data_IF_309206360840
#
_entry.id   IF_309206360840
#
_cell.length_a   1.000
_cell.length_b   1.000
_cell.length_c   1.000
_cell.angle_alpha   90.00
_cell.angle_beta   90.00
_cell.angle_gamma   90.00
#
_symmetry.space_group_name_H-M   'P 1'
#
loop_
_entity.id
_entity.type
_entity.pdbx_description
1 polymer ?
#
# COMPACT_ATOMS: atom_id res chain seq x y z
N UNK A 1 2.80 -9.55 31.88
CA UNK A 1 3.52 -8.17 31.82
C UNK A 1 4.24 -8.88 30.69
N UNK A 2 4.01 -8.86 29.17
CA UNK A 2 4.57 -9.09 28.54
C UNK A 2 5.13 -7.69 27.70
N UNK A 3 6.40 -7.32 28.13
CA UNK A 3 7.05 -6.43 26.91
C UNK A 3 7.57 -6.63 25.79
N UNK A 4 6.52 -6.10 24.64
CA UNK A 4 7.11 -7.22 23.71
C UNK A 4 7.28 -5.43 23.07
N UNK A 5 8.51 -4.95 23.02
CA UNK A 5 8.85 -3.65 22.00
C UNK A 5 9.39 -4.98 20.90
N UNK A 6 8.51 -5.43 20.28
CA UNK A 6 9.21 -6.20 19.25
C UNK A 6 8.62 -5.11 17.55
N UNK A 7 10.19 -4.69 17.54
CA UNK A 7 9.99 -4.11 16.32
C UNK A 7 9.72 -4.60 14.83
N UNK A 8 8.49 -4.58 14.20
CA UNK A 8 8.01 -5.13 13.00
C UNK A 8 9.15 -4.43 11.79
N UNK A 9 9.74 -5.47 11.18
CA UNK A 9 11.01 -5.16 10.16
C UNK A 9 9.93 -4.53 9.12
N UNK A 10 9.15 -5.19 8.39
CA UNK A 10 8.18 -4.95 7.84
C UNK A 10 6.38 -5.00 7.78
N UNK A 11 5.78 -4.01 6.96
CA UNK A 11 4.09 -4.25 7.00
C UNK A 11 4.05 -4.83 5.37
N UNK A 12 3.58 -5.78 5.72
CA UNK A 12 3.27 -6.49 4.04
C UNK A 12 1.95 -6.42 3.80
N UNK A 13 2.06 -5.55 2.27
CA UNK A 13 1.17 -5.95 1.52
C UNK A 13 0.76 -7.03 0.68
N UNK A 14 -0.06 -7.08 0.17
CA UNK A 14 -0.47 -8.36 -1.01
C UNK A 14 0.67 -8.78 -1.32
N UNK A 15 1.80 -7.37 -2.34
CA UNK A 15 1.92 -7.61 -3.61
C UNK A 15 3.57 -8.49 -2.89
N UNK A 16 3.86 -7.93 -1.33
CA UNK A 16 4.90 -8.92 -0.59
C UNK A 16 4.93 -10.58 -0.57
N UNK A 17 3.44 -10.62 -0.15
CA UNK A 17 3.13 -12.86 -0.36
C UNK A 17 3.86 -12.83 -1.88
N UNK A 18 2.68 -12.40 -2.81
CA UNK A 18 3.37 -12.83 -4.25
C UNK A 18 4.69 -13.31 -4.53
N UNK A 19 5.58 -12.02 -4.02
CA UNK A 19 6.98 -12.23 -4.40
C UNK A 19 7.66 -13.37 -3.11
N UNK A 20 6.92 -13.97 -2.39
CA UNK A 20 7.68 -14.91 -1.42
C UNK A 20 8.52 -13.85 -0.37
N UNK A 21 8.29 -12.58 -0.15
CA UNK A 21 8.91 -12.11 0.84
C UNK A 21 9.11 -12.41 2.71
N UNK A 22 7.76 -13.06 2.86
CA UNK A 22 8.00 -13.30 4.18
C UNK A 22 8.60 -14.74 4.42
N UNK A 23 8.94 -15.45 3.49
CA UNK A 23 9.75 -16.65 3.53
C UNK A 23 11.16 -16.51 3.19
N UNK A 24 11.27 -15.71 2.40
CA UNK A 24 13.00 -15.36 2.19
C UNK A 24 14.05 -14.01 2.89
N UNK A 25 13.37 -13.37 4.08
CA UNK A 25 13.67 -11.91 4.58
C UNK A 25 13.63 -12.73 6.29
N UNK A 26 14.78 -12.38 6.71
CA UNK A 26 15.03 -12.62 8.13
C UNK A 26 14.46 -11.25 8.81
N UNK A 27 13.66 -11.66 10.52
CA UNK A 27 13.13 -10.70 11.04
C UNK A 27 11.35 -11.49 11.17
N UNK A 28 10.85 -10.15 11.75
CA UNK A 28 9.41 -10.47 12.34
C UNK A 28 8.78 -9.43 11.46
N UNK A 29 7.52 -9.78 10.69
CA UNK A 29 6.27 -8.93 10.07
C UNK A 29 4.93 -8.77 10.28
N UNK A 30 4.88 -7.92 10.14
CA UNK A 30 3.30 -7.75 9.81
C UNK A 30 2.46 -7.84 8.86
N UNK A 31 0.97 -8.28 9.19
CA UNK A 31 -0.16 -7.65 8.06
C UNK A 31 -1.57 -7.37 8.52
N UNK A 32 -2.29 -7.38 7.64
CA UNK A 32 -3.65 -7.11 8.30
C UNK A 32 -4.49 -8.02 8.27
N UNK A 33 -5.77 -8.24 8.45
CA UNK A 33 -6.72 -9.63 8.28
C UNK A 33 -7.10 -9.47 6.87
N UNK A 34 -7.22 -8.19 6.31
CA UNK A 34 -8.05 -7.70 5.13
C UNK A 34 -6.75 -8.16 4.49
N UNK A 35 -5.59 -7.70 4.28
CA UNK A 35 -4.20 -8.26 3.09
C UNK A 35 -4.43 -10.15 3.59
N UNK A 36 -4.45 -10.40 4.53
CA UNK A 36 -4.43 -12.17 4.53
C UNK A 36 -5.56 -12.71 4.07
N UNK A 37 -6.39 -12.15 4.03
CA UNK A 37 -7.66 -13.10 3.57
C UNK A 37 -8.19 -12.78 2.05
N UNK A 38 -7.15 -11.63 1.34
CA UNK A 38 -6.51 -11.72 -0.51
C UNK A 38 -5.77 -12.69 -0.39
N UNK A 39 -4.92 -13.08 0.28
CA UNK A 39 -3.68 -13.88 -0.27
C UNK A 39 -3.86 -15.02 0.27
N UNK A 40 -4.65 -15.66 1.08
CA UNK A 40 -5.16 -17.03 1.13
C UNK A 40 -5.25 -17.57 0.19
N UNK A 41 -5.84 -17.17 -0.94
CA UNK A 41 -6.21 -17.82 -1.84
C UNK A 41 -4.95 -19.01 -2.69
N UNK A 42 -4.06 -18.27 -2.21
CA UNK A 42 -2.38 -18.31 -2.92
C UNK A 42 -2.60 -20.29 -1.98
N UNK A 43 -3.02 -21.04 -2.63
CA UNK A 43 -3.41 -22.68 -2.26
C UNK A 43 -2.12 -22.79 -2.12
N UNK A 44 -0.93 -22.68 -2.92
CA UNK A 44 0.58 -23.12 -3.11
C UNK A 44 1.31 -23.21 -1.66
N UNK A 45 1.13 -22.04 -0.94
CA UNK A 45 1.81 -21.63 -0.02
C UNK A 45 1.18 -21.33 1.21
N UNK A 46 -0.14 -21.80 1.49
CA UNK A 46 -1.20 -21.40 2.85
C UNK A 46 -0.05 -22.12 3.43
N UNK A 47 -0.22 -23.65 3.65
CA UNK A 47 0.61 -24.17 4.61
C UNK A 47 1.98 -24.06 5.40
N UNK A 48 2.84 -22.67 4.37
CA UNK A 48 4.33 -21.96 4.89
C UNK A 48 3.70 -20.89 5.69
N UNK A 49 2.43 -19.79 5.08
CA UNK A 49 1.89 -18.94 5.57
C UNK A 49 1.40 -19.50 6.89
N UNK A 50 0.94 -20.59 7.49
CA UNK A 50 0.54 -20.66 8.70
C UNK A 50 1.91 -21.47 9.55
N UNK A 51 2.54 -21.80 9.22
CA UNK A 51 3.97 -22.11 9.56
C UNK A 51 4.58 -21.06 10.35
N UNK A 52 4.98 -19.71 9.50
CA UNK A 52 5.13 -18.70 9.92
C UNK A 52 4.48 -17.81 10.66
N UNK A 53 3.33 -18.11 11.06
CA UNK A 53 2.38 -17.52 11.98
C UNK A 53 2.52 -18.20 13.53
N UNK A 54 2.62 -19.29 13.37
CA UNK A 54 3.25 -20.43 14.46
C UNK A 54 4.54 -20.20 14.85
N UNK A 55 5.19 -20.10 14.21
CA UNK A 55 6.76 -19.63 14.47
C UNK A 55 6.84 -18.41 15.26
N UNK A 56 5.77 -17.48 15.12
CA UNK A 56 5.91 -16.07 15.48
C UNK A 56 6.58 -14.88 14.19
N UNK A 57 6.91 -15.62 13.58
CA UNK A 57 7.52 -14.66 12.14
C UNK A 57 6.68 -13.65 11.14
N UNK A 58 5.78 -14.07 11.36
CA UNK A 58 4.19 -13.03 11.02
C UNK A 58 3.42 -12.87 11.85
N UNK A 59 2.84 -11.64 12.10
CA UNK A 59 1.83 -11.49 12.60
C UNK A 59 0.46 -11.13 12.07
N UNK A 60 -0.56 -11.35 12.49
CA UNK A 60 -2.23 -10.77 11.82
C UNK A 60 -2.59 -9.69 12.42
N UNK A 61 -2.22 -8.48 12.58
CA UNK A 61 -2.60 -7.25 13.38
C UNK A 61 -3.66 -6.46 12.07
N UNK A 62 -5.08 -6.06 13.19
CA UNK A 62 -5.77 -5.27 12.73
C UNK A 62 -5.71 -3.66 12.99
N UNK A 63 -5.07 -2.61 12.31
CA UNK A 63 -5.18 -1.03 12.63
C UNK A 63 -6.36 -0.68 13.83
N UNK A 64 -5.84 0.15 14.83
CA UNK A 64 -6.76 0.89 14.97
C UNK A 64 -7.95 2.25 14.31
N UNK A 65 -8.85 2.12 14.83
CA UNK A 65 -9.51 3.26 13.85
C UNK A 65 -9.48 4.64 13.71
N UNK A 66 -8.41 4.89 14.99
CA UNK A 66 -7.64 6.76 14.51
C UNK A 66 -6.54 6.15 13.31
N UNK A 67 -5.49 4.82 13.20
CA UNK A 67 -4.73 5.31 12.03
C UNK A 67 -5.66 4.79 10.73
N UNK A 68 -6.77 3.97 10.45
CA UNK A 68 -7.46 3.50 9.42
C UNK A 68 -8.29 5.10 8.93
N UNK A 69 -9.24 5.98 9.82
CA UNK A 69 -9.01 7.54 9.50
C UNK A 69 -8.00 8.45 8.97
N UNK A 70 -6.75 8.26 9.44
CA UNK A 70 -5.40 9.15 8.78
C UNK A 70 -5.25 8.34 7.41
N UNK A 71 -4.86 7.23 7.36
CA UNK A 71 -5.18 6.38 6.20
C UNK A 71 -6.17 6.96 4.84
N UNK A 72 -7.41 7.00 5.50
CA UNK A 72 -8.08 6.95 4.19
C UNK A 72 -8.07 8.37 3.81
N UNK A 73 -8.40 9.33 4.84
CA UNK A 73 -7.79 10.85 4.53
C UNK A 73 -6.71 11.40 3.95
N UNK A 74 -5.39 10.44 4.47
CA UNK A 74 -4.60 10.61 3.57
C UNK A 74 -4.97 10.32 1.94
N UNK A 75 -5.34 9.59 1.63
CA UNK A 75 -5.66 8.75 0.41
C UNK A 75 -6.57 9.97 -0.60
N UNK A 76 -7.08 10.42 0.28
CA UNK A 76 -8.14 11.15 -0.35
C UNK A 76 -7.70 12.29 -0.87
N UNK A 77 -6.74 13.18 0.04
CA UNK A 77 -5.43 14.16 0.03
C UNK A 77 -4.83 13.94 -1.26
N UNK A 78 -4.14 12.71 -1.63
CA UNK A 78 -3.28 12.58 -2.90
C UNK A 78 -3.76 11.94 -3.85
N UNK A 79 -5.45 11.67 -3.68
CA UNK A 79 -6.23 11.49 -4.83
C UNK A 79 -6.29 10.19 -5.62
N UNK A 80 -5.60 9.42 -4.90
CA UNK A 80 -5.33 7.88 -4.40
C UNK A 80 -6.81 6.84 -4.49
N UNK A 81 -7.71 7.52 -3.21
CA UNK A 81 -8.53 7.06 -2.59
C UNK A 81 -9.42 5.85 -3.87
N UNK A 82 -9.56 6.16 -4.92
CA UNK A 82 -10.33 5.43 -5.54
C UNK A 82 -9.91 4.62 -5.53
N UNK A 83 -8.70 4.29 -6.09
CA UNK A 83 -7.75 2.71 -6.95
C UNK A 83 -7.65 2.21 -5.96
N UNK A 84 -7.55 2.43 -4.86
CA UNK A 84 -6.97 1.79 -3.11
C UNK A 84 -8.47 1.11 -2.48
N UNK A 85 -8.05 -0.38 -2.19
CA UNK A 85 -8.65 -1.10 -1.56
C UNK A 85 -9.33 -1.34 -0.38
N UNK A 86 -10.00 -1.64 0.68
CA UNK A 86 -9.98 -1.92 1.69
C UNK A 86 -9.07 -2.36 2.80
N UNK A 87 -7.55 -3.16 1.70
CA UNK A 87 -7.05 -3.99 2.22
C UNK A 87 -5.50 -3.03 2.08
N UNK A 88 -5.25 -2.31 0.64
CA UNK A 88 -4.11 -1.55 0.78
C UNK A 88 -4.26 0.12 2.13
N UNK A 89 -5.58 0.38 2.20
CA UNK A 89 -5.94 1.06 3.29
C UNK A 89 -6.20 0.85 4.62
N UNK A 90 -6.10 -0.78 5.06
CA UNK A 90 -5.58 -1.01 6.43
C UNK A 90 -4.06 -1.17 6.64
N UNK A 91 -3.33 -1.90 5.20
CA UNK A 91 -2.00 -1.66 5.90
C UNK A 91 -1.34 -0.93 5.69
N UNK A 92 -1.66 0.71 5.07
CA UNK A 92 -0.94 2.00 5.14
C UNK A 92 -1.19 2.13 6.36
N UNK A 93 -2.64 1.83 7.39
CA UNK A 93 -2.82 2.58 8.34
C UNK A 93 -2.08 1.75 9.54
N UNK A 94 -1.92 0.11 9.70
CA UNK A 94 -1.12 -0.51 10.21
C UNK A 94 -0.28 -0.12 9.86
N UNK A 95 1.17 0.13 9.01
CA UNK A 95 2.34 0.72 8.84
C UNK A 95 2.41 2.42 9.80
N UNK A 96 2.04 2.58 9.35
CA UNK A 96 1.35 4.21 10.38
C UNK A 96 1.55 4.21 11.80
N UNK A 97 0.53 2.96 12.27
CA UNK A 97 0.17 3.25 13.39
C UNK A 97 1.44 2.32 14.73
N UNK A 98 2.36 1.45 13.90
CA UNK A 98 3.13 0.58 14.68
C UNK A 98 4.69 1.42 13.67
N UNK A 99 4.97 2.22 13.14
CA UNK A 99 6.12 3.08 12.96
C UNK A 99 6.85 2.11 11.72
N UNK A 100 6.05 1.13 11.12
CA UNK A 100 7.14 0.32 10.31
C UNK A 100 7.51 0.52 8.85
N UNK A 101 8.18 0.12 8.30
CA UNK A 101 8.59 0.06 6.61
C UNK A 101 6.98 -0.52 6.06
N UNK A 102 6.59 -0.36 5.33
CA UNK A 102 5.38 -0.47 4.07
C UNK A 102 6.32 -1.09 2.93
N UNK A 103 6.30 -2.28 2.88
CA UNK A 103 6.46 -2.89 1.67
C UNK A 103 5.69 -3.29 0.79
N UNK A 104 5.41 -2.64 -0.15
CA UNK A 104 4.65 -2.68 -1.37
C UNK A 104 4.83 -2.52 -3.03
N UNK A 105 4.46 -2.87 -3.91
CA UNK A 105 4.80 -2.50 -5.43
C UNK A 105 4.03 -1.95 -5.99
N UNK A 106 2.61 -1.09 -5.25
CA UNK A 106 1.74 -0.56 -5.70
C UNK A 106 1.91 1.26 -5.66
N UNK A 107 2.30 2.22 -7.01
CA UNK A 107 2.41 3.30 -6.69
C UNK A 107 1.66 3.99 -5.55
N UNK A 108 0.07 3.94 -5.70
CA UNK A 108 -1.45 4.60 -4.94
C UNK A 108 -0.77 4.40 -3.70
N UNK A 109 -0.55 3.04 -3.14
CA UNK A 109 0.05 2.90 -1.85
C UNK A 109 1.23 3.50 -1.74
N UNK A 110 1.71 3.82 -2.09
CA UNK A 110 3.38 4.54 -1.59
C UNK A 110 3.21 5.44 -1.61
N UNK A 111 2.41 6.64 -2.83
CA UNK A 111 1.98 7.87 -2.87
C UNK A 111 1.45 7.96 -1.22
N UNK A 112 0.20 7.20 -1.03
CA UNK A 112 -0.12 7.65 0.43
C UNK A 112 0.66 7.61 1.24
N UNK A 113 1.09 6.47 1.54
CA UNK A 113 2.42 6.25 2.81
C UNK A 113 3.74 7.41 2.98
N UNK A 114 4.16 8.07 1.50
CA UNK A 114 4.72 9.42 1.44
C UNK A 114 4.29 10.41 1.78
N UNK A 115 2.94 10.13 1.79
CA UNK A 115 2.10 11.47 2.33
C UNK A 115 1.87 11.49 3.72
N UNK A 116 2.31 10.59 4.15
CA UNK A 116 1.83 10.13 5.86
C UNK A 116 3.67 9.80 6.54
N UNK A 117 4.31 10.27 5.50
CA UNK A 117 5.98 10.14 5.82
C UNK A 117 6.10 8.58 6.44
N UNK A 118 5.39 7.64 5.48
CA UNK A 118 5.73 5.74 6.10
C UNK A 118 7.20 5.63 5.51
N UNK A 119 7.88 4.92 5.80
CA UNK A 119 8.88 4.59 4.82
C UNK A 119 8.40 3.71 4.16
N UNK A 120 8.60 3.33 2.87
CA UNK A 120 7.85 2.45 1.63
C UNK A 120 9.63 1.60 0.94
N UNK A 121 9.08 0.27 1.24
CA UNK A 121 10.38 -0.57 0.40
C UNK A 121 9.71 -1.27 -0.73
N UNK A 122 10.65 -2.16 -2.09
CA UNK A 122 10.03 -2.67 -2.78
C UNK A 122 10.99 -4.17 -3.39
N UNK A 123 10.03 -5.45 -2.98
CA UNK A 123 11.01 -6.39 -3.27
C UNK A 123 11.81 -6.04 -4.46
N UNK A 124 11.73 -5.48 -5.76
CA UNK A 124 12.70 -5.68 -7.08
C UNK A 124 13.54 -4.59 -6.69
N UNK A 125 15.09 -4.87 -7.34
CA UNK A 125 15.95 -3.80 -7.15
C UNK A 125 15.83 -2.62 -7.77
N UNK A 126 14.74 -2.53 -8.57
CA UNK A 126 14.38 -1.57 -9.39
C UNK A 126 13.80 -0.30 -8.53
N UNK A 127 13.03 -0.81 -8.22
CA UNK A 127 12.02 -0.02 -6.95
C UNK A 127 11.65 1.04 -7.53
N UNK A 128 10.05 2.07 -6.62
CA UNK A 128 9.88 2.91 -6.27
C UNK A 128 10.89 4.02 -5.56
N UNK A 129 11.24 4.53 -6.85
CA UNK A 129 12.99 5.61 -6.17
C UNK A 129 12.16 6.81 -5.97
N UNK A 130 10.83 6.95 -6.47
CA UNK A 130 10.16 8.91 -6.62
C UNK A 130 8.62 8.42 -6.51
N UNK A 131 8.20 9.27 -6.37
CA UNK A 131 6.89 9.21 -5.71
C UNK A 131 5.82 10.05 -7.35
N UNK A 132 5.19 9.33 -7.76
CA UNK A 132 4.27 9.34 -8.86
C UNK A 132 2.89 10.54 -8.56
N UNK A 133 2.84 11.51 -9.03
CA UNK A 133 1.29 12.63 -9.32
C UNK A 133 0.60 11.96 -10.09
N UNK A 134 -0.61 11.74 -9.68
CA UNK A 134 -1.54 11.43 -11.20
C UNK A 134 -2.41 12.76 -11.42
N UNK A 135 -1.99 12.85 -13.17
CA UNK A 135 -3.35 13.96 -13.54
C UNK A 135 -4.13 13.26 -14.57
N UNK A 136 -5.17 14.01 -14.66
CA UNK A 136 -6.03 13.85 -15.75
C UNK A 136 -5.98 14.56 -16.37
N UNK A 137 -5.22 13.87 -18.16
CA UNK A 137 -5.09 14.57 -18.64
C UNK A 137 -6.51 14.80 -20.56
N UNK A 138 -6.33 15.61 -21.20
CA UNK A 138 -7.24 15.23 -22.60
C UNK A 138 -6.24 14.62 -23.46
N UNK A 139 -6.95 13.66 -24.28
CA UNK A 139 -5.89 13.00 -25.29
C UNK A 139 -5.87 14.21 -26.44
N UNK A 140 -6.84 14.47 -26.60
CA UNK A 140 -7.17 15.33 -27.70
C UNK A 140 -6.66 17.11 -27.87
N UNK A 141 -6.83 17.65 -27.01
CA UNK A 141 -6.19 18.90 -26.31
C UNK A 141 -4.93 19.57 -25.89
N UNK A 142 -4.44 17.91 -25.31
CA UNK A 142 -2.91 17.76 -24.25
C UNK A 142 -3.21 18.64 -23.05
N UNK A 143 -4.58 19.29 -22.47
CA UNK A 143 -4.54 20.12 -21.41
C UNK A 143 -4.53 19.02 -20.09
N UNK A 144 -3.95 19.59 -19.01
CA UNK A 144 -3.50 18.58 -17.45
C UNK A 144 -4.63 19.01 -16.86
N UNK A 145 -5.41 18.51 -16.10
CA UNK A 145 -6.51 18.69 -15.34
C UNK A 145 -6.19 18.10 -13.92
N UNK A 146 -6.47 18.71 -12.41
CA UNK A 146 -6.61 18.17 -11.06
C UNK A 146 -7.63 16.53 -11.38
N UNK A 147 -6.79 16.43 -10.25
CA UNK A 147 -7.41 14.63 -9.88
C UNK A 147 -9.20 14.62 -9.75
N UNK A 148 -9.49 13.76 -10.41
CA UNK A 148 -10.89 13.66 -10.30
C UNK A 148 -11.29 14.41 -11.81
N UNK A 149 -11.25 14.83 -12.40
CA UNK A 149 -11.80 15.59 -13.32
C UNK A 149 -11.85 14.36 -14.74
N UNK A 150 -13.09 14.32 -14.84
CA UNK A 150 -13.71 13.34 -15.97
C UNK A 150 -13.71 13.13 -17.45
N UNK A 151 -13.96 14.52 -17.59
CA UNK A 151 -13.94 15.54 -19.19
C UNK A 151 -13.69 16.68 -19.01
N UNK A 152 -13.00 17.32 -20.41
CA UNK A 152 -12.42 18.08 -20.83
C UNK A 152 -13.46 19.15 -20.51
N UNK A 153 -12.78 20.48 -20.21
CA UNK A 153 -13.90 21.69 -19.83
C UNK A 153 -13.93 22.40 -21.45
N UNK A 154 -12.67 21.55 -22.30
CA UNK A 154 -12.78 22.85 -23.47
C UNK A 154 -13.76 21.88 -25.25
N UNK A 155 -13.32 20.86 -24.43
CA UNK A 155 -13.89 19.72 -26.11
C UNK A 155 -14.71 18.45 -25.61
N UNK A 156 -14.95 18.42 -24.17
CA UNK A 156 -15.77 17.67 -24.34
C UNK A 156 -15.73 16.18 -23.80
N UNK A 157 -14.43 16.05 -24.17
CA UNK A 157 -13.60 14.84 -24.57
C UNK A 157 -13.44 13.90 -23.11
N UNK A 158 -13.40 12.75 -22.67
CA UNK A 158 -13.08 11.90 -21.65
C UNK A 158 -11.48 12.08 -21.40
N UNK A 159 -11.46 12.51 -19.83
CA UNK A 159 -10.16 12.46 -19.25
C UNK A 159 -9.44 11.11 -19.16
N UNK A 160 -7.86 10.96 -19.56
CA UNK A 160 -7.15 9.90 -19.53
C UNK A 160 -6.30 10.52 -18.07
N UNK A 161 -5.51 9.11 -17.31
CA UNK A 161 -4.61 9.39 -16.13
C UNK A 161 -3.13 9.24 -17.60
N UNK A 162 -2.68 10.16 -17.01
CA UNK A 162 -0.80 10.02 -16.72
C UNK A 162 -0.24 10.68 -15.75
N UNK A 163 1.06 9.86 -14.87
CA UNK A 163 1.55 10.13 -13.73
C UNK A 163 3.19 11.55 -14.17
N UNK A 164 3.02 12.14 -13.70
CA UNK A 164 3.94 13.21 -13.20
C UNK A 164 5.03 12.82 -12.15
N UNK A 165 6.16 12.37 -12.29
CA UNK A 165 7.66 12.59 -11.37
C UNK A 165 7.63 14.04 -10.54
N UNK A 166 7.19 13.86 -9.21
CA UNK A 166 7.53 14.78 -8.34
C UNK A 166 8.66 14.94 -7.41
#
# INVERSE_FOLDING_TARGET
MVSQNSSFRYALDAGAFYAGIPFLSSGTHCTTNAVFEEVKHIKKSYGAIEALLDAGILHVIDPDKNSMKKAGSAAKNTGDYQKLSQADISIIALALQLETTLLTEDYAVANVAAALKIPVESSSSKGIKETRKWIAYCSACGRAFGPGAKECALCGNKLKRKYKIT
#
